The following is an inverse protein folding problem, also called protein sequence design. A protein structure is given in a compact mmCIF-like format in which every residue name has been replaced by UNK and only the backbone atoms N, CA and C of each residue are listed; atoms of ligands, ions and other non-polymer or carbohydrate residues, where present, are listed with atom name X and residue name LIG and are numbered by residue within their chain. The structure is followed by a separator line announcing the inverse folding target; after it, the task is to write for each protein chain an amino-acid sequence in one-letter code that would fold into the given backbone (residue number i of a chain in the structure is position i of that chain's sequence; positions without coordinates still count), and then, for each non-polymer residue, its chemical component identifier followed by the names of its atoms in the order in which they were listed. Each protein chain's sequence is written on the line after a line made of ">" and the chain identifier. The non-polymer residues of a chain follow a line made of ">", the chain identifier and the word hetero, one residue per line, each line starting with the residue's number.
data_IF_920196632441
#
_entry.id   IF_920196632441
#
_cell.length_a   1.000
_cell.length_b   1.000
_cell.length_c   1.000
_cell.angle_alpha   90.00
_cell.angle_beta   90.00
_cell.angle_gamma   90.00
#
_symmetry.space_group_name_H-M   'P 1'
#
loop_
_entity.id
_entity.type
_entity.pdbx_description
1 polymer ?
#
# COMPACT_ATOMS: atom_id res chain seq x y z
N UNK A 1 -13.32 3.12 2.11
CA UNK A 1 -13.24 2.08 1.58
C UNK A 1 -11.69 1.61 2.45
N UNK A 2 -10.40 1.72 1.88
CA UNK A 2 -9.17 0.52 1.98
C UNK A 2 -9.02 0.54 3.79
N UNK A 3 -9.08 1.65 4.55
CA UNK A 3 -8.62 1.99 5.44
C UNK A 3 -9.97 1.13 6.37
N UNK A 4 -11.18 0.99 6.17
CA UNK A 4 -12.09 0.22 6.87
C UNK A 4 -11.94 -1.42 6.72
N UNK A 5 -11.77 -1.57 5.31
CA UNK A 5 -11.17 -2.75 5.10
C UNK A 5 -9.90 -3.22 5.88
N UNK A 6 -9.04 -2.91 5.14
CA UNK A 6 -7.40 -3.02 6.43
C UNK A 6 -7.85 -2.87 7.78
N UNK A 7 -8.35 -2.04 8.47
CA UNK A 7 -8.91 -2.08 9.82
C UNK A 7 -9.85 -3.08 10.50
N UNK A 8 -10.50 -4.27 9.44
CA UNK A 8 -11.37 -5.25 9.98
C UNK A 8 -10.50 -6.61 10.00
N UNK A 9 -9.60 -6.72 9.21
CA UNK A 9 -8.50 -7.40 9.07
C UNK A 9 -6.91 -7.74 9.69
N UNK A 10 -7.08 -6.01 10.61
CA UNK A 10 -6.06 -5.75 10.88
C UNK A 10 -5.00 -7.04 12.11
N UNK A 11 -5.86 -7.78 12.48
CA UNK A 11 -5.04 -8.27 13.93
C UNK A 11 -4.28 -9.53 12.57
N UNK A 12 -4.68 -10.25 11.11
CA UNK A 12 -4.35 -10.77 10.30
C UNK A 12 -2.71 -9.82 9.71
N UNK A 13 -3.14 -8.70 9.39
CA UNK A 13 -2.14 -7.80 8.81
C UNK A 13 -0.85 -7.42 9.44
N UNK A 14 -0.88 -7.22 11.17
CA UNK A 14 -0.26 -7.29 11.84
C UNK A 14 0.58 -8.55 12.39
N UNK A 15 -0.19 -9.38 12.55
CA UNK A 15 0.48 -10.57 12.47
C UNK A 15 1.91 -11.11 12.06
N UNK A 16 3.20 -10.47 12.72
CA UNK A 16 4.65 -10.90 12.09
C UNK A 16 4.59 -13.30 12.26
N UNK A 17 4.72 -12.69 11.00
CA UNK A 17 5.12 -14.58 10.76
C UNK A 17 4.83 -15.46 11.79
N UNK A 18 6.16 -15.47 13.11
CA UNK A 18 6.67 -15.91 13.89
C UNK A 18 5.78 -16.31 14.71
N UNK A 19 4.41 -14.91 15.23
CA UNK A 19 3.83 -14.38 16.25
C UNK A 19 2.93 -15.01 15.49
N UNK A 20 2.24 -15.26 14.07
CA UNK A 20 1.04 -16.13 13.75
C UNK A 20 1.13 -17.45 13.93
N UNK A 21 2.28 -18.27 14.54
CA UNK A 21 2.19 -19.52 14.26
C UNK A 21 2.20 -20.02 16.05
N UNK A 22 3.30 -18.88 16.54
CA UNK A 22 3.10 -19.13 18.28
C UNK A 22 2.07 -19.04 18.62
N UNK A 23 1.47 -17.55 18.48
CA UNK A 23 -0.16 -17.46 19.51
C UNK A 23 -1.02 -17.92 18.43
N UNK A 24 -1.03 -18.90 17.22
CA UNK A 24 -1.93 -19.39 16.93
C UNK A 24 -2.77 -19.01 16.08
N UNK A 25 -2.68 -17.57 16.01
CA UNK A 25 -3.28 -16.59 15.05
C UNK A 25 -4.31 -17.10 13.59
N UNK A 26 -3.79 -18.21 13.38
CA UNK A 26 -4.82 -18.60 12.30
C UNK A 26 -6.21 -19.03 12.72
N UNK A 27 -6.47 -19.22 14.00
CA UNK A 27 -7.66 -19.57 14.03
C UNK A 27 -8.54 -18.36 14.05
N UNK A 28 -7.98 -17.22 14.06
CA UNK A 28 -8.69 -15.66 13.81
C UNK A 28 -8.79 -16.08 12.40
N UNK A 29 -9.12 -16.71 11.90
CA UNK A 29 -9.16 -16.89 9.75
C UNK A 29 -10.48 -17.85 10.40
N UNK A 30 -11.46 -17.49 9.37
CA UNK A 30 -12.99 -18.52 8.97
C UNK A 30 -12.75 -19.68 9.02
N UNK A 31 -13.34 -20.01 10.18
CA UNK A 31 -12.85 -21.90 9.98
C UNK A 31 -13.68 -22.48 8.75
N UNK A 32 -14.35 -22.29 8.10
CA UNK A 32 -14.56 -22.82 6.42
C UNK A 32 -13.72 -22.26 5.39
N UNK A 33 -12.80 -21.06 5.59
CA UNK A 33 -12.17 -20.72 4.65
C UNK A 33 -10.55 -21.23 4.95
N UNK A 34 -10.26 -21.84 6.18
CA UNK A 34 -9.48 -22.78 6.56
C UNK A 34 -9.70 -24.12 5.99
N UNK A 35 -10.91 -24.35 6.66
CA UNK A 35 -11.32 -25.97 6.04
C UNK A 35 -11.20 -26.26 4.57
N UNK A 36 -11.49 -25.05 3.36
CA UNK A 36 -11.45 -24.86 2.21
C UNK A 36 -10.17 -24.81 1.50
N UNK A 37 -9.49 -23.90 2.21
CA UNK A 37 -7.99 -23.89 1.19
C UNK A 37 -7.02 -24.67 1.65
N UNK A 38 -7.00 -25.41 2.92
CA UNK A 38 -6.09 -26.99 3.23
C UNK A 38 -6.62 -27.66 2.64
N UNK A 39 -7.48 -28.15 1.32
CA UNK A 39 -7.52 -29.22 0.60
C UNK A 39 -7.17 -28.43 -0.92
N UNK A 40 -7.42 -27.40 -1.01
CA UNK A 40 -6.57 -27.16 -2.23
C UNK A 40 -4.99 -26.75 -2.48
N UNK A 41 -4.66 -27.29 -4.15
CA UNK A 41 -3.45 -27.45 -4.07
C UNK A 41 -2.33 -26.10 -3.97
N UNK A 42 -1.04 -25.91 -3.90
CA UNK A 42 -0.78 -25.02 -3.79
C UNK A 42 -0.53 -23.76 -4.93
N UNK A 43 -0.58 -24.49 -6.07
CA UNK A 43 -0.97 -23.32 -6.91
C UNK A 43 -2.12 -22.61 -7.06
N UNK A 44 -3.13 -23.06 -6.55
CA UNK A 44 -4.63 -22.26 -6.52
C UNK A 44 -3.98 -21.43 -5.47
N UNK A 45 -3.42 -21.73 -4.08
CA UNK A 45 -3.18 -20.83 -3.31
C UNK A 45 -2.47 -19.69 -3.55
N UNK A 46 -1.41 -19.75 -4.64
CA UNK A 46 -0.77 -18.88 -5.23
C UNK A 46 -1.46 -17.63 -5.91
N UNK A 47 -2.43 -18.07 -6.53
CA UNK A 47 -3.64 -17.04 -7.11
C UNK A 47 -4.42 -16.41 -5.89
N UNK A 48 -4.26 -16.07 -5.02
CA UNK A 48 -5.35 -15.67 -4.07
C UNK A 48 -5.07 -13.84 -4.41
N UNK A 49 -3.41 -14.31 -4.40
CA UNK A 49 -3.21 -12.26 -4.37
C UNK A 49 -3.78 -11.71 -5.98
N UNK A 50 -3.66 -12.43 -7.43
CA UNK A 50 -4.48 -12.14 -7.96
C UNK A 50 -5.82 -11.98 -8.46
N UNK A 51 -6.71 -12.26 -7.32
CA UNK A 51 -7.92 -12.09 -6.79
C UNK A 51 -9.02 -13.14 -8.03
N UNK A 52 -7.98 -14.34 -7.69
CA UNK A 52 -8.70 -15.42 -8.41
C UNK A 52 -9.83 -16.18 -7.67
N UNK A 53 -10.93 -16.72 -7.89
CA UNK A 53 -12.02 -17.39 -6.99
C UNK A 53 -12.20 -18.72 -7.91
N UNK A 54 -12.61 -19.91 -6.48
CA UNK A 54 -13.32 -20.92 -7.38
C UNK A 54 -14.69 -21.00 -6.71
N UNK A 55 -15.76 -21.75 -7.98
CA UNK A 55 -16.85 -21.67 -7.50
C UNK A 55 -17.07 -22.45 -6.08
N UNK A 56 -16.58 -23.64 -5.54
CA UNK A 56 -16.75 -24.18 -4.73
C UNK A 56 -16.23 -23.46 -3.33
N UNK A 57 -15.57 -22.21 -3.48
CA UNK A 57 -15.06 -21.31 -2.53
C UNK A 57 -15.93 -21.02 -1.50
N UNK A 58 -16.16 -21.36 0.12
CA UNK A 58 -17.26 -20.06 0.87
C UNK A 58 -17.90 -18.65 0.57
N UNK A 59 -18.73 -18.36 0.07
CA UNK A 59 -18.67 -17.04 -0.99
C UNK A 59 -18.38 -15.60 0.29
N UNK A 60 -18.19 -15.85 1.68
CA UNK A 60 -17.47 -14.89 2.26
C UNK A 60 -15.75 -14.76 1.82
N UNK A 61 -15.29 -16.01 1.38
CA UNK A 61 -14.01 -15.80 1.46
C UNK A 61 -13.65 -15.33 -0.36
N UNK A 62 -14.76 -15.64 -1.26
CA UNK A 62 -14.81 -15.10 -1.94
C UNK A 62 -15.19 -13.62 -2.56
N UNK A 63 -16.11 -12.93 -1.28
CA UNK A 63 -16.04 -12.04 -1.10
C UNK A 63 -15.24 -11.10 -0.72
N UNK A 64 -14.55 -11.41 0.26
CA UNK A 64 -12.84 -10.63 0.84
C UNK A 64 -11.90 -10.67 -0.37
N UNK A 65 -11.54 -11.85 -1.51
CA UNK A 65 -10.67 -11.49 -1.95
C UNK A 65 -10.97 -10.87 -3.29
N UNK A 66 -12.57 -11.03 -3.84
CA UNK A 66 -12.98 -9.61 -5.00
C UNK A 66 -12.56 -8.17 -3.83
N UNK A 67 -13.29 -8.11 -2.90
CA UNK A 67 -12.82 -6.87 -2.94
C UNK A 67 -11.81 -6.27 -2.17
N UNK A 68 -10.62 -7.04 -1.87
CA UNK A 68 -9.28 -6.76 -1.88
C UNK A 68 -8.73 -6.86 -3.02
N UNK A 69 -9.17 -7.14 -3.85
CA UNK A 69 -9.23 -6.93 -5.02
C UNK A 69 -9.42 -5.76 -6.12
N UNK A 70 -10.61 -5.37 -5.59
CA UNK A 70 -11.19 -4.08 -6.18
C UNK A 70 -10.63 -2.62 -5.19
N UNK A 71 -9.47 -3.13 -4.04
CA UNK A 71 -8.85 -1.80 -3.19
C UNK A 71 -7.40 -1.68 -3.90
N UNK A 72 -6.76 -2.89 -4.98
CA UNK A 72 -5.87 -2.43 -5.78
C UNK A 72 -5.47 -0.94 -6.14
N UNK A 73 -4.55 -0.81 -5.42
CA UNK A 73 -4.05 0.73 -5.95
C UNK A 73 -3.41 0.83 -7.55
N UNK A 74 -3.61 1.84 -8.14
CA UNK A 74 -2.86 1.93 -9.71
C UNK A 74 -1.92 1.58 -9.55
N UNK A 75 -0.89 0.66 -10.50
CA UNK A 75 0.31 0.44 -10.37
C UNK A 75 1.22 1.45 -11.52
N UNK A 76 0.81 1.61 -12.23
CA UNK A 76 0.52 2.89 -13.31
C UNK A 76 1.49 4.06 -12.73
N UNK A 77 2.98 4.27 -13.46
CA UNK A 77 3.31 5.68 -12.45
C UNK A 77 2.91 6.59 -13.33
N UNK A 78 2.01 7.76 -12.70
CA UNK A 78 1.28 8.44 -12.87
C UNK A 78 2.41 9.74 -13.07
N UNK A 79 2.63 10.47 -13.96
CA UNK A 79 3.51 11.65 -14.01
C UNK A 79 3.05 12.90 -12.43
N UNK A 80 3.93 12.87 -11.98
CA UNK A 80 3.20 14.13 -10.41
C UNK A 80 2.31 15.18 -11.37
N UNK A 81 2.45 15.51 -12.20
CA UNK A 81 1.88 16.80 -13.21
C UNK A 81 0.39 16.28 -13.39
N UNK A 82 0.03 15.30 -13.51
CA UNK A 82 -1.26 14.53 -14.35
C UNK A 82 -2.23 14.32 -12.75
N UNK A 83 -2.21 14.62 -11.74
CA UNK A 83 -2.43 15.19 -10.24
C UNK A 83 -2.31 16.42 -9.99
N UNK A 84 -1.40 17.41 -9.96
CA UNK A 84 -0.72 18.46 -9.80
C UNK A 84 -0.53 19.12 -11.04
N UNK A 85 -1.36 20.01 -11.84
CA UNK A 85 -1.25 20.65 -12.92
C UNK A 85 -0.18 21.93 -13.20
N UNK A 86 0.00 22.03 -11.96
CA UNK A 86 1.23 23.05 -10.84
C UNK A 86 2.18 23.24 -10.65
N UNK A 87 2.46 21.34 -10.69
CA UNK A 87 3.69 20.93 -10.01
C UNK A 87 4.75 21.09 -10.82
N UNK A 88 5.62 22.17 -10.41
CA UNK A 88 6.53 22.46 -11.11
C UNK A 88 7.96 21.32 -10.11
N UNK A 89 8.54 20.65 -10.87
CA UNK A 89 9.58 19.79 -10.02
C UNK A 89 10.94 20.12 -10.61
N UNK A 90 11.33 21.35 -9.79
CA UNK A 90 12.66 21.82 -10.02
C UNK A 90 13.44 20.73 -10.13
N UNK A 91 15.02 20.89 -10.59
CA UNK A 91 16.28 20.24 -10.50
C UNK A 91 16.60 20.93 -8.88
N UNK A 92 17.23 19.95 -7.90
CA UNK A 92 17.80 19.91 -6.64
C UNK A 92 19.14 20.65 -7.06
N UNK A 93 19.99 21.98 -6.48
CA UNK A 93 21.21 22.72 -6.85
C UNK A 93 22.48 21.76 -6.52
N UNK A 94 22.83 21.46 -6.78
CA UNK A 94 24.39 20.85 -6.75
C UNK A 94 24.80 20.42 -5.33
N UNK A 95 24.51 21.82 -4.52
CA UNK A 95 25.43 21.80 -3.37
C UNK A 95 24.19 20.64 -2.29
N UNK A 96 22.90 21.08 -2.76
CA UNK A 96 22.02 20.10 -1.94
C UNK A 96 22.11 18.54 -2.62
N UNK A 97 22.24 18.16 -4.08
CA UNK A 97 22.38 17.37 -4.26
C UNK A 97 23.68 16.38 -3.50
N UNK A 98 24.71 17.17 -3.01
CA UNK A 98 25.87 16.55 -2.47
C UNK A 98 25.65 15.07 -1.17
N UNK A 99 25.92 14.44 -1.45
CA UNK A 99 25.91 13.00 -0.39
C UNK A 99 24.44 11.98 -0.70
N UNK A 100 23.83 12.73 -1.75
CA UNK A 100 22.28 11.91 -2.15
C UNK A 100 22.94 10.89 -3.26
N UNK A 101 21.94 9.49 -3.14
CA UNK A 101 22.74 8.82 -4.17
C UNK A 101 21.55 9.20 -5.28
N UNK A 102 21.03 8.51 -6.88
CA UNK A 102 20.35 9.11 -7.54
C UNK A 102 18.77 8.88 -7.50
N UNK A 103 18.45 7.76 -6.64
CA UNK A 103 16.99 7.59 -5.71
C UNK A 103 16.70 8.71 -5.15
N UNK A 104 17.64 8.86 -4.25
CA UNK A 104 17.07 9.80 -2.64
C UNK A 104 16.88 11.23 -3.46
N UNK A 105 17.48 11.31 -4.29
CA UNK A 105 18.09 13.37 -5.14
C UNK A 105 16.29 12.73 -6.06
N UNK A 106 15.98 11.67 -6.36
CA UNK A 106 14.90 11.67 -7.87
C UNK A 106 13.72 12.00 -6.69
N UNK A 107 13.48 10.97 -5.47
CA UNK A 107 12.37 11.22 -4.56
C UNK A 107 12.09 12.18 -3.65
N UNK A 108 13.37 13.45 -3.46
CA UNK A 108 13.08 14.68 -2.89
C UNK A 108 12.29 15.88 -4.31
N UNK A 109 13.10 15.24 -5.44
CA UNK A 109 12.69 16.41 -6.44
C UNK A 109 11.53 16.28 -7.06
N UNK A 110 10.65 14.68 -6.76
CA UNK A 110 9.20 14.96 -7.15
C UNK A 110 8.18 15.34 -5.79
N UNK A 111 9.11 14.75 -4.59
CA UNK A 111 7.83 15.03 -3.04
C UNK A 111 7.76 16.82 -2.64
N UNK A 112 9.36 17.56 -3.46
CA UNK A 112 9.16 18.81 -3.09
C UNK A 112 8.02 19.59 -3.84
N UNK A 113 8.16 19.35 -5.39
CA UNK A 113 7.43 19.50 -6.25
C UNK A 113 5.79 19.88 -5.91
N UNK A 114 5.34 18.42 -5.13
CA UNK A 114 3.93 18.14 -4.52
C UNK A 114 3.78 19.19 -3.63
N UNK A 115 4.94 19.43 -2.37
CA UNK A 115 4.72 20.22 -1.22
C UNK A 115 4.18 21.32 -1.80
N UNK A 116 5.16 22.37 -2.34
CA UNK A 116 5.10 23.36 -3.05
C UNK A 116 4.23 23.88 -3.78
N UNK A 117 3.25 22.90 -4.56
CA UNK A 117 1.97 23.15 -5.24
C UNK A 117 1.32 22.95 -4.55
N UNK A 118 0.92 21.98 -3.14
CA UNK A 118 -0.36 21.92 -2.27
C UNK A 118 0.19 23.28 -1.54
N UNK A 119 0.98 23.75 -1.09
CA UNK A 119 1.11 24.61 -0.07
C UNK A 119 0.49 26.04 -0.70
N UNK A 120 0.88 26.39 -1.86
CA UNK A 120 0.86 27.15 -2.96
C UNK A 120 -0.68 27.35 -2.69
N UNK A 121 -1.41 26.05 -3.30
CA UNK A 121 -2.79 26.11 -3.48
C UNK A 121 -3.84 26.62 -2.09
N UNK A 122 -2.89 26.46 -1.14
CA UNK A 122 -3.65 26.76 0.47
C UNK A 122 -3.51 27.80 1.13
N UNK A 123 -2.13 28.65 0.09
CA UNK A 123 -2.28 29.86 1.10
C UNK A 123 -0.95 29.27 2.55
N UNK A 124 -0.59 28.34 2.37
CA UNK A 124 0.31 27.94 3.16
C UNK A 124 1.92 28.51 3.77
N UNK A 125 2.00 28.83 4.51
CA UNK A 125 3.01 29.71 4.49
C UNK A 125 4.52 29.48 5.21
N UNK A 126 3.78 27.55 5.73
CA UNK A 126 4.97 27.43 6.87
C UNK A 126 4.56 25.65 6.38
N UNK A 127 5.33 25.20 6.02
CA UNK A 127 5.52 23.48 5.82
C UNK A 127 6.15 22.99 7.33
N UNK A 128 5.50 22.09 7.76
CA UNK A 128 6.37 21.10 9.03
C UNK A 128 6.17 19.94 8.69
N UNK A 129 7.58 19.20 8.48
CA UNK A 129 7.92 17.78 8.04
C UNK A 129 8.14 17.01 9.21
N UNK A 130 7.09 15.78 10.13
CA UNK A 130 7.20 15.71 11.21
C UNK A 130 8.20 13.92 11.07
N UNK A 131 9.51 13.74 11.67
CA UNK A 131 10.32 12.65 11.58
C UNK A 131 10.78 12.28 10.06
N UNK A 132 11.47 13.64 9.53
CA UNK A 132 12.32 13.43 8.59
C UNK A 132 13.51 12.64 8.96
N UNK A 133 14.11 12.16 9.89
CA UNK A 133 15.64 11.78 10.33
C UNK A 133 16.24 12.88 10.62
N UNK A 134 17.76 12.66 10.82
CA UNK A 134 19.18 13.48 10.97
C UNK A 134 19.47 12.99 9.50
#
# INVERSE_FOLDING_TARGET
>A
AIASFLGRHRPLLEAHVVNFFKDRLWEMVDADWMECLRREPVESLLMLPSGCVQDHWPSSLQEFILTARSLVLPREQKSPQSFLPNSRVASIGTVLAQGMNSKKKHEIEALSGIVDAIARSRGAKTVVDVGSGQ
#
